data_IF_472420616448
#
_entry.id   IF_472420616448
#
_cell.length_a   1.000
_cell.length_b   1.000
_cell.length_c   1.000
_cell.angle_alpha   90.00
_cell.angle_beta   90.00
_cell.angle_gamma   90.00
#
_symmetry.space_group_name_H-M   'P 1'
#
loop_
_entity.id
_entity.type
_entity.pdbx_description
1 polymer ?
#
# COMPACT_ATOMS: atom_id res chain seq x y z
N UNK A 1 15.71 -5.35 34.72
CA UNK A 1 15.27 -3.50 34.79
C UNK A 1 15.16 -3.24 36.11
N UNK A 2 15.79 -2.29 36.38
CA UNK A 2 15.56 -1.72 37.63
C UNK A 2 14.55 -0.47 37.80
N UNK A 3 13.90 -0.38 38.67
CA UNK A 3 12.99 0.51 38.69
C UNK A 3 13.33 2.13 39.74
N UNK A 4 13.43 3.09 39.93
CA UNK A 4 14.17 4.27 39.90
C UNK A 4 13.03 4.83 41.26
N UNK A 5 13.00 5.09 41.95
CA UNK A 5 11.91 5.69 43.32
C UNK A 5 12.73 6.81 44.16
N UNK A 6 12.23 7.83 44.51
CA UNK A 6 12.38 8.59 45.42
C UNK A 6 14.19 9.32 44.79
N UNK A 7 14.50 9.22 44.28
CA UNK A 7 15.85 10.08 43.39
C UNK A 7 15.72 11.36 43.02
N UNK A 8 15.86 12.43 43.32
CA UNK A 8 15.97 13.93 42.68
C UNK A 8 16.59 14.10 41.67
N UNK A 9 17.98 13.76 41.34
CA UNK A 9 19.07 13.99 40.86
C UNK A 9 18.62 12.99 39.02
N UNK A 10 18.00 12.31 39.62
CA UNK A 10 17.45 11.25 37.92
C UNK A 10 15.99 11.74 37.63
N UNK A 11 15.01 12.76 38.37
CA UNK A 11 13.99 13.27 37.77
C UNK A 11 13.55 13.92 36.85
N UNK A 12 12.71 13.43 35.89
CA UNK A 12 13.28 13.83 34.68
C UNK A 12 13.80 13.38 33.67
N UNK A 13 14.83 12.34 34.24
CA UNK A 13 16.16 11.48 32.90
C UNK A 13 14.93 10.95 32.02
N UNK A 14 15.55 11.41 30.79
CA UNK A 14 15.04 9.94 29.90
C UNK A 14 16.33 10.34 28.24
N UNK A 15 16.18 9.29 27.55
CA UNK A 15 17.46 8.81 26.43
C UNK A 15 18.13 8.10 27.14
N UNK A 16 19.86 8.33 26.27
CA UNK A 16 20.70 7.35 26.39
C UNK A 16 21.67 8.33 27.66
N UNK A 17 22.27 7.82 28.51
CA UNK A 17 23.20 8.39 29.32
C UNK A 17 24.64 7.15 29.31
N UNK A 18 25.67 8.04 28.39
CA UNK A 18 27.05 6.99 28.63
C UNK A 18 26.87 6.23 27.58
N UNK A 19 25.94 5.71 26.06
CA UNK A 19 26.05 4.25 25.52
C UNK A 19 26.47 3.26 26.40
N UNK A 20 25.49 3.41 27.99
CA UNK A 20 25.55 2.33 28.93
C UNK A 20 24.09 2.06 29.40
N UNK A 21 23.36 2.95 29.42
CA UNK A 21 21.77 3.30 30.24
C UNK A 21 21.57 3.34 29.55
N UNK A 22 19.75 3.48 29.69
CA UNK A 22 18.89 4.20 28.91
C UNK A 22 17.86 4.44 30.04
N UNK A 23 17.17 5.47 29.80
CA UNK A 23 16.11 5.79 31.05
C UNK A 23 14.89 6.03 29.91
N UNK A 24 13.65 5.72 30.13
CA UNK A 24 12.41 5.82 29.90
C UNK A 24 11.48 6.01 31.12
N UNK A 25 10.39 6.17 31.01
CA UNK A 25 9.46 6.14 32.04
C UNK A 25 8.21 5.28 30.46
N UNK A 26 7.94 4.31 32.00
CA UNK A 26 6.82 2.98 31.12
C UNK A 26 5.88 3.01 32.26
N UNK A 27 4.51 3.49 32.12
CA UNK A 27 3.07 3.37 32.87
C UNK A 27 3.74 4.07 33.94
N UNK A 28 4.33 5.32 33.87
CA UNK A 28 4.44 6.44 34.69
C UNK A 28 5.74 6.12 35.85
N UNK A 29 6.22 5.18 35.55
CA UNK A 29 7.40 4.67 36.64
C UNK A 29 9.02 5.42 35.35
N UNK A 30 9.82 5.48 36.15
CA UNK A 30 11.05 5.98 35.46
C UNK A 30 12.09 4.91 35.72
N UNK A 31 12.43 4.51 34.49
CA UNK A 31 13.33 2.82 34.75
C UNK A 31 14.92 3.21 33.53
N UNK A 32 15.38 2.77 34.14
CA UNK A 32 16.90 2.56 33.58
C UNK A 32 17.20 1.03 33.33
N UNK A 33 17.61 1.09 32.49
CA UNK A 33 17.97 -0.13 31.56
C UNK A 33 19.24 -0.10 30.55
N UNK A 34 19.84 -1.42 30.76
CA UNK A 34 21.08 -1.40 30.03
C UNK A 34 20.71 -0.83 28.25
N UNK A 35 22.20 0.00 27.81
CA UNK A 35 22.11 0.72 26.51
C UNK A 35 21.91 -0.67 25.29
N UNK A 36 20.51 -1.34 24.80
CA UNK A 36 20.44 -2.21 23.53
C UNK A 36 21.78 -2.23 22.78
N UNK A 37 22.75 -3.52 22.91
CA UNK A 37 23.88 -3.28 21.62
C UNK A 37 23.38 -4.18 20.85
N UNK A 38 22.87 -3.92 19.34
CA UNK A 38 22.67 -4.89 18.18
C UNK A 38 23.39 -5.44 18.23
N UNK A 39 24.08 -6.84 18.42
CA UNK A 39 24.98 -7.50 18.19
C UNK A 39 24.85 -8.05 16.73
N UNK A 40 23.82 -8.24 16.04
CA UNK A 40 23.16 -9.35 14.70
C UNK A 40 23.28 -8.26 13.73
N UNK A 41 23.58 -8.81 12.69
CA UNK A 41 23.54 -8.20 11.41
C UNK A 41 22.37 -8.23 10.69
N UNK A 42 21.89 -6.83 10.23
CA UNK A 42 20.31 -7.60 9.54
C UNK A 42 20.38 -8.37 8.59
N UNK A 43 19.17 -9.21 8.39
CA UNK A 43 18.95 -10.14 7.75
C UNK A 43 18.50 -9.23 6.05
N UNK A 44 18.47 -10.38 4.84
CA UNK A 44 18.23 -9.94 3.72
C UNK A 44 16.92 -9.33 3.37
N UNK A 45 16.08 -9.65 4.33
CA UNK A 45 14.35 -8.91 3.80
C UNK A 45 14.61 -7.66 4.87
N UNK A 46 15.40 -7.80 6.21
CA UNK A 46 15.42 -6.53 6.62
C UNK A 46 16.48 -5.07 6.23
N UNK A 47 16.99 -5.48 4.96
CA UNK A 47 17.95 -4.89 4.11
C UNK A 47 16.91 -4.14 3.15
N UNK A 48 15.58 -5.17 2.06
CA UNK A 48 15.16 -4.92 1.67
C UNK A 48 14.11 -3.79 1.96
N UNK A 49 13.91 -4.36 2.93
CA UNK A 49 12.51 -3.13 3.53
C UNK A 49 12.89 -1.79 3.86
N UNK A 50 14.12 -1.74 4.34
CA UNK A 50 14.89 -0.41 4.65
C UNK A 50 15.34 0.39 3.23
N UNK A 51 15.42 -0.44 2.33
CA UNK A 51 15.43 0.09 1.08
C UNK A 51 14.35 0.50 0.26
N UNK A 52 13.11 0.09 0.42
CA UNK A 52 11.48 0.03 0.51
C UNK A 52 11.47 1.26 1.03
N UNK A 53 11.63 1.33 2.50
CA UNK A 53 11.23 2.41 3.15
C UNK A 53 11.82 4.06 2.91
N UNK A 54 13.58 3.74 2.59
CA UNK A 54 14.13 4.61 1.72
C UNK A 54 13.55 5.55 0.59
N UNK A 55 12.98 4.76 -0.28
CA UNK A 55 12.58 5.07 -1.63
C UNK A 55 11.57 5.50 -1.50
N UNK A 56 10.65 4.76 -0.21
CA UNK A 56 9.28 5.91 -0.01
C UNK A 56 9.67 6.72 0.46
N UNK A 57 10.01 7.51 1.41
CA UNK A 57 10.66 8.37 1.97
C UNK A 57 11.52 9.59 0.37
N UNK A 58 12.55 8.79 -0.50
CA UNK A 58 12.35 9.94 -1.55
C UNK A 58 10.99 10.26 -2.31
N UNK A 59 10.47 9.33 -2.60
CA UNK A 59 8.96 9.30 -3.57
C UNK A 59 8.06 10.75 -2.27
N UNK A 60 8.02 10.70 -1.07
CA UNK A 60 7.14 11.60 -0.76
C UNK A 60 7.68 12.44 -0.61
N UNK A 61 9.13 13.21 -0.75
CA UNK A 61 9.80 14.23 -0.83
C UNK A 61 9.29 14.85 -2.02
N UNK A 62 9.66 13.99 -3.41
CA UNK A 62 9.15 14.37 -4.58
C UNK A 62 7.92 14.57 -4.97
N UNK A 63 6.97 13.64 -4.44
CA UNK A 63 5.32 14.34 -4.41
C UNK A 63 5.35 15.90 -3.56
N UNK A 64 6.06 16.18 -2.70
CA UNK A 64 5.71 17.73 -1.84
C UNK A 64 6.57 18.47 -2.64
N UNK A 65 7.32 17.92 -4.09
CA UNK A 65 7.69 19.00 -4.95
C UNK A 65 6.72 19.60 -5.74
N UNK A 66 5.62 18.41 -6.09
CA UNK A 66 4.54 18.85 -7.26
C UNK A 66 3.25 19.62 -6.62
N UNK A 67 2.97 20.56 -7.18
CA UNK A 67 2.01 21.90 -6.40
C UNK A 67 0.42 20.97 -6.04
N UNK A 68 0.14 20.01 -7.21
CA UNK A 68 -1.32 19.45 -7.84
C UNK A 68 -1.07 18.15 -6.66
N UNK A 69 -0.32 17.70 -6.93
CA UNK A 69 -0.32 16.39 -6.00
C UNK A 69 0.06 16.49 -4.32
N UNK A 70 0.69 17.30 -3.98
CA UNK A 70 0.92 17.88 -2.74
C UNK A 70 -0.23 18.51 -2.08
N UNK A 71 -1.17 18.82 -2.71
CA UNK A 71 -2.33 19.34 -2.15
C UNK A 71 -3.44 18.30 -2.16
N UNK A 72 -3.32 17.32 -2.91
CA UNK A 72 -4.30 16.10 -2.92
C UNK A 72 -4.13 15.34 -1.57
N UNK A 73 -2.54 15.31 -1.14
CA UNK A 73 -2.29 14.58 -0.19
C UNK A 73 -2.58 15.51 1.24
N UNK A 74 -2.35 16.61 0.88
CA UNK A 74 -2.72 17.62 1.88
C UNK A 74 -4.08 17.67 2.46
N UNK A 75 -5.13 17.60 1.75
CA UNK A 75 -6.69 17.83 1.43
C UNK A 75 -7.04 16.03 2.61
N UNK A 76 -6.37 14.77 2.07
CA UNK A 76 -6.87 14.10 2.02
C UNK A 76 -6.42 13.35 3.51
N UNK A 77 -4.68 14.10 3.82
CA UNK A 77 -4.27 13.85 5.60
C UNK A 77 -4.86 14.64 6.38
N UNK A 78 -6.12 15.50 6.44
CA UNK A 78 -5.99 16.31 7.46
C UNK A 78 -7.58 15.34 7.90
N UNK A 79 -8.27 14.37 6.64
CA UNK A 79 -9.54 14.18 7.02
C UNK A 79 -9.00 12.88 8.06
N UNK A 80 -7.67 12.06 7.84
CA UNK A 80 -7.01 10.88 8.53
C UNK A 80 -6.47 11.42 9.70
N UNK A 81 -6.53 12.81 10.02
CA UNK A 81 -5.54 13.28 10.77
C UNK A 81 -3.92 12.77 10.87
N UNK A 82 -3.55 12.74 9.70
CA UNK A 82 -2.01 12.37 9.39
C UNK A 82 -1.30 13.30 8.88
N UNK A 83 0.29 13.22 8.70
CA UNK A 83 1.01 14.36 7.81
C UNK A 83 0.77 13.83 6.59
N UNK A 84 0.54 15.11 5.68
CA UNK A 84 0.52 14.58 3.84
C UNK A 84 1.59 14.08 3.95
N UNK A 85 3.27 13.86 4.44
CA UNK A 85 4.33 13.45 4.08
C UNK A 85 4.14 12.05 4.61
N UNK A 86 3.40 11.11 5.68
CA UNK A 86 3.28 10.41 6.50
C UNK A 86 2.03 9.53 5.29
N UNK A 87 1.23 10.49 4.53
CA UNK A 87 -0.16 9.62 4.03
C UNK A 87 0.83 9.32 2.29
N UNK A 88 1.43 10.62 1.84
CA UNK A 88 2.18 9.64 0.60
C UNK A 88 3.57 8.54 0.77
N UNK A 89 4.05 8.45 2.12
CA UNK A 89 4.74 7.58 2.59
C UNK A 89 4.31 5.93 2.47
N UNK A 90 2.91 6.40 3.35
CA UNK A 90 2.03 4.95 3.35
C UNK A 90 1.40 4.54 2.01
N UNK A 91 0.95 5.63 1.03
CA UNK A 91 0.52 5.23 -0.50
C UNK A 91 1.84 4.28 -1.22
N UNK A 92 3.30 4.50 -0.84
CA UNK A 92 4.06 4.31 -1.71
C UNK A 92 4.61 2.72 -0.96
N UNK A 93 4.28 2.75 0.05
CA UNK A 93 4.65 1.23 0.80
C UNK A 93 3.60 -0.07 0.56
N UNK A 94 2.09 0.64 0.66
CA UNK A 94 0.83 -0.20 0.52
C UNK A 94 0.34 -0.50 -1.00
N UNK A 95 0.68 -0.90 -1.55
CA UNK A 95 0.21 -1.12 -3.07
C UNK A 95 -1.32 -1.86 -2.82
N UNK A 96 -1.95 -1.34 -4.06
CA UNK A 96 -3.42 -1.38 -4.08
C UNK A 96 -4.16 -2.54 -3.81
N UNK A 97 -4.94 -2.84 -3.50
CA UNK A 97 -6.09 -4.20 -3.13
C UNK A 97 -7.03 -4.35 -3.70
N UNK A 98 -7.53 -5.43 -4.89
CA UNK A 98 -8.58 -5.76 -4.89
C UNK A 98 -9.15 -6.74 -4.70
N UNK A 99 -10.90 -5.96 -4.30
CA UNK A 99 -11.31 -6.46 -2.71
C UNK A 99 -12.18 -7.39 -3.95
N UNK A 100 -13.24 -7.13 -4.47
CA UNK A 100 -13.63 -8.32 -5.53
C UNK A 100 -13.67 -7.91 -6.45
N UNK A 101 -13.76 -8.84 -7.68
CA UNK A 101 -14.22 -8.90 -8.85
C UNK A 101 -15.61 -9.83 -9.38
N UNK A 102 -16.67 -9.63 -9.91
CA UNK A 102 -17.82 -9.83 -10.47
C UNK A 102 -18.04 -10.58 -11.88
N UNK A 103 -17.46 -11.62 -11.82
CA UNK A 103 -17.50 -12.52 -13.40
C UNK A 103 -18.66 -13.26 -13.47
N UNK A 104 -19.93 -13.28 -12.46
CA UNK A 104 -20.98 -13.52 -13.03
C UNK A 104 -21.83 -13.06 -14.53
N UNK A 105 -21.87 -11.50 -13.98
CA UNK A 105 -21.95 -10.50 -15.45
C UNK A 105 -21.80 -10.74 -16.31
N UNK A 106 -20.51 -11.56 -16.70
CA UNK A 106 -19.91 -12.03 -17.75
C UNK A 106 -20.20 -13.35 -18.90
N UNK A 107 -21.15 -13.04 -19.21
CA UNK A 107 -21.52 -14.18 -20.57
C UNK A 107 -20.63 -14.77 -21.73
N UNK A 108 -19.61 -13.65 -22.00
CA UNK A 108 -18.59 -13.81 -23.51
C UNK A 108 -18.95 -12.89 -24.76
N UNK A 109 -20.70 -12.26 -24.18
CA UNK A 109 -21.01 -11.34 -25.71
C UNK A 109 -20.30 -9.89 -25.40
N UNK A 110 -20.42 -9.31 -26.43
CA UNK A 110 -19.96 -7.85 -27.09
C UNK A 110 -21.07 -7.57 -26.04
N UNK A 111 -20.80 -6.21 -25.32
CA UNK A 111 -21.29 -5.47 -24.10
C UNK A 111 -21.75 -6.12 -22.91
N UNK A 112 -21.26 -7.18 -22.61
CA UNK A 112 -21.35 -8.24 -20.88
C UNK A 112 -20.23 -6.86 -20.13
N UNK A 113 -20.47 -6.92 -19.35
CA UNK A 113 -19.57 -5.96 -18.29
C UNK A 113 -18.66 -6.53 -16.85
N UNK A 114 -17.87 -6.34 -16.68
CA UNK A 114 -16.71 -6.68 -15.60
C UNK A 114 -17.10 -5.90 -14.49
N UNK A 115 -17.55 -5.85 -13.04
CA UNK A 115 -18.10 -5.02 -12.44
C UNK A 115 -16.26 -5.30 -11.11
N UNK A 116 -15.62 -4.59 -11.10
CA UNK A 116 -14.41 -4.32 -10.46
C UNK A 116 -14.62 -3.79 -9.19
N UNK A 117 -14.22 -4.33 -7.83
CA UNK A 117 -13.80 -3.41 -6.45
C UNK A 117 -12.64 -3.37 -6.33
N UNK A 118 -12.31 -2.35 -5.67
CA UNK A 118 -10.56 -2.04 -5.44
C UNK A 118 -10.58 -1.37 -4.76
N UNK A 119 -9.83 -1.23 -3.60
CA UNK A 119 -9.63 -0.32 -2.49
C UNK A 119 -7.98 0.63 -2.75
N UNK A 120 -7.21 1.65 -1.74
CA UNK A 120 -6.32 1.85 -1.72
C UNK A 120 -6.60 3.19 -0.82
N UNK A 121 -4.88 2.95 0.22
CA UNK A 121 -5.33 4.14 1.20
C UNK A 121 -5.32 5.58 0.59
N UNK A 122 -4.68 5.79 -0.57
CA UNK A 122 -5.12 7.46 -1.17
C UNK A 122 -5.73 7.24 -2.39
N UNK A 123 -5.44 6.28 -3.56
CA UNK A 123 -6.24 6.57 -5.04
C UNK A 123 -5.63 5.99 -5.53
N UNK A 124 -6.61 4.97 -6.49
CA UNK A 124 -6.09 4.08 -7.78
C UNK A 124 -6.24 5.03 -9.15
N UNK A 125 -5.16 4.95 -9.79
CA UNK A 125 -5.05 5.50 -10.91
C UNK A 125 -5.17 4.93 -12.06
N UNK A 126 -5.52 3.55 -12.09
CA UNK A 126 -6.02 2.92 -13.29
C UNK A 126 -6.62 1.50 -13.37
N UNK A 127 -7.15 0.65 -13.58
CA UNK A 127 -8.09 -0.84 -13.64
C UNK A 127 -7.52 -1.12 -15.13
N UNK A 128 -6.92 -2.30 -15.29
CA UNK A 128 -6.51 -3.06 -16.92
C UNK A 128 -7.59 -4.28 -16.72
N UNK A 129 -8.28 -4.58 -17.54
CA UNK A 129 -8.35 -6.25 -17.99
C UNK A 129 -7.61 -6.17 -18.81
N UNK A 130 -7.05 -7.41 -19.01
CA UNK A 130 -6.64 -8.40 -20.13
C UNK A 130 -7.41 -9.99 -19.58
N UNK A 131 -7.81 -10.13 -21.19
CA UNK A 131 -8.22 -11.53 -21.12
C UNK A 131 -7.92 -12.60 -22.15
N UNK A 132 -7.26 -13.40 -21.51
CA UNK A 132 -6.97 -14.82 -22.47
C UNK A 132 -7.77 -15.60 -22.56
N UNK A 133 -7.65 -15.87 -23.53
CA UNK A 133 -8.18 -17.53 -24.34
C UNK A 133 -7.17 -18.59 -23.10
N UNK A 134 -8.26 -20.13 -23.65
CA UNK A 134 -7.74 -21.26 -23.22
C UNK A 134 -6.79 -21.81 -23.70
N UNK A 135 -6.04 -21.25 -24.61
CA UNK A 135 -4.98 -21.70 -25.59
C UNK A 135 -4.03 -20.65 -25.66
N UNK A 136 -3.75 -19.45 -24.33
CA UNK A 136 -3.34 -18.42 -24.06
C UNK A 136 -3.33 -17.42 -24.49
N UNK A 137 -3.66 -16.99 -25.92
CA UNK A 137 -3.71 -16.02 -26.74
C UNK A 137 -4.51 -14.88 -26.19
N UNK A 138 -4.33 -13.92 -26.22
CA UNK A 138 -4.60 -12.29 -25.83
C UNK A 138 -6.22 -12.28 -26.90
N UNK A 139 -7.15 -12.36 -26.40
CA UNK A 139 -8.37 -11.91 -26.94
C UNK A 139 -8.63 -10.24 -26.62
N UNK A 140 -8.87 -10.14 -25.43
CA UNK A 140 -9.21 -8.50 -25.23
C UNK A 140 -7.97 -7.69 -24.08
N UNK A 141 -7.47 -6.36 -24.42
CA UNK A 141 -6.85 -5.65 -23.01
C UNK A 141 -7.67 -4.73 -23.23
N UNK A 142 -7.69 -4.06 -22.19
CA UNK A 142 -8.05 -2.42 -21.93
C UNK A 142 -8.22 -2.10 -20.11
N UNK A 143 -8.92 -0.41 -20.41
CA UNK A 143 -9.07 -0.25 -19.01
C UNK A 143 -10.09 0.36 -18.58
N UNK A 144 -10.88 -0.03 -17.25
CA UNK A 144 -11.62 -0.27 -17.01
C UNK A 144 -12.32 1.58 -16.50
N UNK A 145 -13.59 1.73 -16.73
CA UNK A 145 -14.10 2.85 -16.10
C UNK A 145 -14.48 2.99 -14.44
N UNK A 146 -14.43 3.97 -14.01
CA UNK A 146 -14.82 4.07 -12.61
C UNK A 146 -16.49 4.58 -13.06
N UNK A 147 -17.34 4.04 -12.62
CA UNK A 147 -18.71 3.80 -12.32
C UNK A 147 -19.16 3.92 -11.13
N UNK A 148 -19.76 5.17 -10.61
CA UNK A 148 -19.80 5.16 -9.17
C UNK A 148 -18.95 5.13 -7.86
N UNK A 149 -18.94 4.00 -7.28
CA UNK A 149 -17.84 3.06 -6.59
C UNK A 149 -17.16 1.65 -6.89
N UNK A 150 -16.93 1.60 -8.46
CA UNK A 150 -17.13 0.21 -8.93
C UNK A 150 -16.29 -0.04 -9.96
N UNK A 151 -15.51 0.33 -10.08
CA UNK A 151 -14.89 -0.13 -11.99
C UNK A 151 -15.24 -0.92 -12.70
N UNK A 152 -16.00 -0.42 -14.12
CA UNK A 152 -16.97 -1.46 -14.93
C UNK A 152 -15.88 -1.30 -16.15
N UNK A 153 -15.39 -2.75 -16.43
CA UNK A 153 -14.63 -3.07 -17.93
C UNK A 153 -15.74 -3.60 -18.80
N UNK A 154 -16.33 -2.72 -20.29
CA UNK A 154 -17.17 -3.09 -21.09
C UNK A 154 -16.46 -4.51 -21.84
N UNK A 155 -17.19 -5.55 -22.33
CA UNK A 155 -16.49 -6.30 -23.30
C UNK A 155 -16.50 -5.33 -24.45
N UNK A 156 -15.75 -5.82 -25.33
CA UNK A 156 -15.74 -5.09 -26.95
C UNK A 156 -15.64 -6.56 -27.91
N UNK A 157 -15.00 -7.53 -26.90
CA UNK A 157 -14.96 -9.02 -28.29
C UNK A 157 -15.23 -10.08 -27.41
N UNK A 158 -16.00 -10.75 -28.27
CA UNK A 158 -16.64 -12.23 -28.24
C UNK A 158 -16.23 -13.01 -28.03
N UNK A 159 -15.98 -13.56 -26.73
CA UNK A 159 -15.52 -14.98 -26.46
C UNK A 159 -16.58 -15.71 -26.48
N UNK A 160 -16.41 -16.82 -27.24
CA UNK A 160 -17.50 -18.20 -27.57
C UNK A 160 -17.55 -19.40 -26.62
N UNK A 161 -15.75 -19.22 -26.34
CA UNK A 161 -15.87 -20.05 -24.91
C UNK A 161 -14.86 -19.40 -23.73
N UNK A 162 -16.07 -19.62 -23.01
CA UNK A 162 -15.93 -19.00 -21.36
C UNK A 162 -14.45 -19.78 -20.77
N UNK A 163 -15.12 -21.49 -20.77
CA UNK A 163 -14.24 -22.15 -20.40
C UNK A 163 -13.04 -22.62 -20.68
N UNK A 164 -12.08 -22.25 -19.27
CA UNK A 164 -10.69 -22.40 -19.05
C UNK A 164 -10.16 -20.65 -19.61
N UNK A 165 -10.83 -19.67 -19.62
CA UNK A 165 -10.48 -18.10 -20.26
C UNK A 165 -9.87 -17.58 -18.93
N UNK A 166 -8.99 -17.43 -18.96
CA UNK A 166 -7.95 -16.86 -17.89
C UNK A 166 -8.59 -15.29 -18.08
N UNK A 167 -9.07 -14.38 -16.88
CA UNK A 167 -8.87 -13.06 -17.01
C UNK A 167 -7.91 -12.67 -16.06
N UNK A 168 -6.85 -11.64 -16.34
CA UNK A 168 -5.91 -10.56 -15.10
C UNK A 168 -6.60 -9.54 -14.96
N UNK A 169 -6.92 -8.92 -13.77
CA UNK A 169 -7.06 -8.04 -13.39
C UNK A 169 -5.85 -6.92 -12.94
N UNK A 170 -5.38 -5.94 -13.08
CA UNK A 170 -4.31 -5.19 -12.60
C UNK A 170 -5.08 -3.75 -12.00
N UNK A 171 -4.60 -3.36 -11.20
CA UNK A 171 -4.97 -2.26 -10.14
C UNK A 171 -3.67 -2.01 -10.17
N UNK A 172 -3.79 -0.06 -10.40
CA UNK A 172 -2.64 0.67 -10.49
C UNK A 172 -2.94 1.83 -9.65
N UNK A 173 -1.58 2.35 -8.50
CA UNK A 173 -2.02 3.33 -7.45
C UNK A 173 -1.07 4.73 -8.24
N UNK A 174 -1.31 5.65 -7.27
CA UNK A 174 -0.57 7.48 -7.94
C UNK A 174 1.00 7.25 -7.61
N UNK A 175 1.83 6.59 -6.68
CA UNK A 175 2.92 5.75 -6.66
C UNK A 175 3.24 5.12 -8.01
N UNK A 176 2.38 4.39 -8.70
CA UNK A 176 2.87 3.33 -9.47
C UNK A 176 2.92 1.54 -9.14
N UNK A 177 2.57 1.96 -8.23
CA UNK A 177 2.17 -0.18 -7.77
C UNK A 177 1.32 -0.32 -8.18
N UNK A 178 1.58 -2.04 -8.98
CA UNK A 178 0.33 -2.80 -9.44
C UNK A 178 -0.07 -3.75 -8.99
N UNK A 179 -1.00 -3.84 -8.10
CA UNK A 179 -1.81 -5.22 -7.38
C UNK A 179 -2.35 -5.88 -8.94
N UNK A 180 -2.17 -7.07 -9.08
CA UNK A 180 -2.73 -8.14 -10.09
C UNK A 180 -3.68 -8.95 -9.47
N UNK A 181 -4.73 -9.57 -10.09
CA UNK A 181 -5.43 -11.37 -9.78
C UNK A 181 -6.10 -11.34 -11.00
N UNK A 182 -5.91 -13.24 -10.92
CA UNK A 182 -6.03 -13.64 -11.76
C UNK A 182 -7.14 -14.55 -11.71
N UNK A 183 -8.15 -14.76 -12.47
CA UNK A 183 -9.03 -15.67 -12.26
C UNK A 183 -9.30 -16.46 -13.62
N UNK A 184 -9.60 -17.74 -13.39
CA UNK A 184 -9.91 -18.76 -14.68
C UNK A 184 -11.70 -18.72 -13.96
N UNK A 185 -12.15 -19.08 -15.72
CA UNK A 185 -13.66 -19.16 -15.58
C UNK A 185 -13.82 -20.55 -15.90
#
# INVERSE_FOLDING_TARGET
MTKIKGNAVMYGASGMFGKQVVFRKYRGELIAAIAPERSAKYSAAQKMQQEKFKEGCDYAKRAAKDSDLWLRYTERAKELKLSPHNLALADYLLPPKIDRVNTKSYDGRVGSKLFIIASDNFQITSVSVRINKDDGNLLEEGNAVLEGLQWVYPITVANAALSDTKLTVSVTDTPGNVTEKEIIL
#
